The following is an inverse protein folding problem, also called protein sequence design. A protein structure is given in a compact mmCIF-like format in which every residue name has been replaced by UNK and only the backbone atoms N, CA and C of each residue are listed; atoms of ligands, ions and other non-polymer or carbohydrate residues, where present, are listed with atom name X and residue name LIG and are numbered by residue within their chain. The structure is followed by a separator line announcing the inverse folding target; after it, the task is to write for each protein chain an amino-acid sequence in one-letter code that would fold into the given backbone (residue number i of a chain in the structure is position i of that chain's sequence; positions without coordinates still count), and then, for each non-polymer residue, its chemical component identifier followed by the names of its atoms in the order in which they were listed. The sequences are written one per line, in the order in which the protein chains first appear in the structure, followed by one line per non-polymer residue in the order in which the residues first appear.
data_IF_918665913025
#
_entry.id   IF_918665913025
#
_cell.length_a   1.000
_cell.length_b   1.000
_cell.length_c   1.000
_cell.angle_alpha   90.00
_cell.angle_beta   90.00
_cell.angle_gamma   90.00
#
_symmetry.space_group_name_H-M   'P 1'
#
loop_
_entity.id
_entity.type
_entity.pdbx_description
1 polymer ?
#
# COMPACT_ATOMS: atom_id res chain seq x y z
N UNK A 1 -1.87 10.87 5.27
CA UNK A 1 -1.36 10.32 3.51
C UNK A 1 -0.18 11.27 3.29
N UNK A 2 -0.74 12.07 2.56
CA UNK A 2 0.06 12.87 2.21
C UNK A 2 1.85 12.82 3.21
N UNK A 3 1.93 13.03 4.16
CA UNK A 3 2.77 13.23 5.50
C UNK A 3 3.66 11.17 5.12
N UNK A 4 2.68 10.40 5.49
CA UNK A 4 3.26 9.20 5.18
C UNK A 4 3.68 9.16 3.33
N UNK A 5 3.32 9.56 2.31
CA UNK A 5 3.92 9.86 0.89
C UNK A 5 5.51 10.52 0.99
N UNK A 6 5.05 11.38 1.66
CA UNK A 6 6.85 12.41 1.82
C UNK A 6 7.42 11.80 2.58
N UNK A 7 7.14 10.79 3.76
CA UNK A 7 8.15 10.35 4.45
C UNK A 7 8.89 9.05 3.97
N UNK A 8 7.98 8.27 3.62
CA UNK A 8 8.61 7.19 2.57
C UNK A 8 9.37 7.88 1.04
N UNK A 9 8.95 8.71 0.28
CA UNK A 9 9.62 9.42 -0.50
C UNK A 9 11.18 9.37 -0.10
N UNK A 10 11.38 10.54 0.91
CA UNK A 10 12.46 11.12 1.34
C UNK A 10 13.43 9.66 2.17
N UNK A 11 12.39 9.52 3.30
CA UNK A 11 13.30 7.63 3.46
C UNK A 11 13.79 6.96 2.80
N UNK A 12 13.10 6.28 1.43
CA UNK A 12 13.29 5.43 0.17
C UNK A 12 14.56 6.48 -0.81
N UNK A 13 14.05 7.57 -0.95
CA UNK A 13 15.51 8.29 -1.47
C UNK A 13 16.99 7.92 -0.83
N UNK A 14 16.71 8.66 0.03
CA UNK A 14 17.92 8.25 0.91
C UNK A 14 18.70 6.49 1.29
N UNK A 15 17.77 6.02 1.24
CA UNK A 15 18.23 3.87 1.22
C UNK A 15 18.81 4.00 0.00
N UNK A 16 18.15 4.49 -1.42
CA UNK A 16 18.13 3.91 -2.55
C UNK A 16 19.93 4.75 -2.76
N UNK A 17 20.72 6.02 -2.39
CA UNK A 17 21.92 6.16 -2.31
C UNK A 17 23.01 4.80 -2.02
N UNK A 18 22.29 4.07 -1.02
CA UNK A 18 23.26 3.08 -0.57
C UNK A 18 22.62 1.68 -1.08
N UNK A 19 21.70 1.43 -1.47
CA UNK A 19 21.01 -0.01 -1.76
C UNK A 19 21.78 0.20 -3.07
N UNK A 20 21.63 -1.60 -3.49
CA UNK A 20 22.14 -2.18 -4.64
C UNK A 20 21.64 -3.09 -5.66
N UNK A 21 20.99 -2.78 -6.43
CA UNK A 21 20.26 -3.88 -6.93
C UNK A 21 20.57 -5.18 -8.00
N UNK A 22 20.82 -5.65 -6.98
CA UNK A 22 21.88 -7.11 -8.04
C UNK A 22 21.51 -8.23 -7.05
N UNK A 23 20.72 -9.37 -7.20
CA UNK A 23 20.52 -10.44 -6.43
C UNK A 23 21.75 -11.09 -5.54
N UNK A 24 23.05 -10.90 -5.53
CA UNK A 24 24.40 -10.88 -5.19
C UNK A 24 24.40 -10.29 -3.98
N UNK A 25 24.33 -8.85 -3.90
CA UNK A 25 24.39 -7.79 -3.25
C UNK A 25 23.34 -7.31 -2.50
N UNK A 26 22.10 -7.14 -2.99
CA UNK A 26 20.70 -6.73 -2.48
C UNK A 26 20.72 -6.98 -0.61
N UNK A 27 20.35 -8.36 -0.23
CA UNK A 27 20.70 -8.69 0.70
C UNK A 27 21.95 -7.93 1.88
N UNK A 28 22.97 -8.15 1.36
CA UNK A 28 23.87 -7.23 2.00
C UNK A 28 23.92 -5.81 2.04
N UNK A 29 23.78 -5.18 1.14
CA UNK A 29 23.55 -3.38 0.94
C UNK A 29 22.58 -2.99 1.99
N UNK A 30 21.18 -3.73 2.05
CA UNK A 30 20.03 -4.10 3.31
C UNK A 30 20.87 -3.99 4.54
N UNK A 31 21.82 -5.19 4.77
CA UNK A 31 22.94 -4.85 5.99
C UNK A 31 23.79 -3.54 6.04
N UNK A 32 24.17 -3.58 4.96
CA UNK A 32 25.29 -2.25 4.98
C UNK A 32 24.72 -1.24 5.64
N UNK A 33 23.55 -0.91 5.41
CA UNK A 33 22.28 0.17 5.18
C UNK A 33 21.97 0.22 6.89
N UNK A 34 21.85 -1.06 7.02
CA UNK A 34 21.24 -0.99 9.27
C UNK A 34 22.83 -0.84 9.66
N UNK A 35 23.59 -1.09 9.46
CA UNK A 35 24.83 -1.67 10.41
C UNK A 35 26.09 -0.64 9.80
N UNK A 36 26.50 -0.03 9.17
CA UNK A 36 27.64 1.02 8.70
C UNK A 36 27.00 2.16 8.25
N UNK A 37 25.92 2.44 7.76
CA UNK A 37 25.45 3.71 7.26
C UNK A 37 25.15 4.32 8.77
N UNK A 38 25.64 5.62 8.77
CA UNK A 38 25.16 6.66 10.40
C UNK A 38 23.81 6.91 10.03
N UNK A 39 23.17 6.35 10.95
CA UNK A 39 21.81 6.79 11.38
C UNK A 39 20.85 5.88 10.30
N UNK A 40 21.44 4.95 9.62
CA UNK A 40 20.98 4.18 7.98
C UNK A 40 19.61 2.71 8.88
N UNK A 41 20.15 2.41 9.85
CA UNK A 41 19.11 1.42 10.83
C UNK A 41 18.00 2.26 11.07
N UNK A 42 17.58 3.96 11.35
CA UNK A 42 16.54 5.11 11.56
C UNK A 42 16.26 4.65 10.04
N UNK A 43 17.00 5.07 8.91
CA UNK A 43 16.22 5.41 7.43
C UNK A 43 15.42 4.03 7.53
N UNK A 44 16.37 3.06 7.41
CA UNK A 44 15.44 1.86 7.13
C UNK A 44 14.17 1.17 7.52
N UNK A 45 14.06 1.51 9.28
CA UNK A 45 13.01 1.36 9.71
C UNK A 45 11.88 2.10 10.01
N UNK A 46 12.33 3.21 9.88
CA UNK A 46 11.40 4.33 9.17
C UNK A 46 10.78 3.95 8.21
N UNK A 47 11.48 3.57 7.45
CA UNK A 47 10.44 3.62 5.35
C UNK A 47 9.97 2.23 5.90
N UNK A 48 9.94 1.27 6.64
CA UNK A 48 9.58 -0.53 7.05
C UNK A 48 8.17 -0.07 7.22
N UNK A 49 8.17 0.15 9.02
CA UNK A 49 7.32 0.87 9.65
C UNK A 49 6.42 1.92 8.87
N UNK A 50 7.07 2.60 8.49
CA UNK A 50 5.83 3.99 7.36
C UNK A 50 5.12 3.30 6.34
N UNK A 51 5.57 2.28 5.54
CA UNK A 51 4.81 1.61 5.01
C UNK A 51 3.52 0.97 5.76
N UNK A 52 3.94 0.55 7.17
CA UNK A 52 2.90 -0.30 7.72
C UNK A 52 1.61 0.94 8.08
N UNK A 53 2.60 1.97 8.74
CA UNK A 53 1.60 3.34 8.71
C UNK A 53 0.76 3.56 7.70
N UNK A 54 1.41 3.62 7.03
CA UNK A 54 0.73 4.16 5.22
C UNK A 54 -0.76 3.21 5.04
N UNK A 55 -0.59 1.91 5.19
CA UNK A 55 -2.05 1.39 4.90
C UNK A 55 -2.70 1.14 6.21
N UNK A 56 -2.20 1.88 7.19
CA UNK A 56 -3.29 1.96 8.67
C UNK A 56 -4.08 2.68 8.40
N UNK A 57 -3.18 4.08 7.71
CA UNK A 57 -4.05 5.53 6.76
C UNK A 57 -4.86 5.08 6.11
N UNK A 58 -4.36 4.48 5.20
CA UNK A 58 -5.68 4.29 4.45
C UNK A 58 -6.42 3.40 4.23
N UNK A 59 -6.64 2.12 5.36
CA UNK A 59 -7.64 1.31 5.34
C UNK A 59 -8.72 2.57 6.05
N UNK A 60 -8.23 3.15 7.12
CA UNK A 60 -9.22 4.26 7.72
C UNK A 60 -9.52 5.56 7.05
N UNK A 61 -9.08 5.78 5.99
CA UNK A 61 -9.38 6.94 4.88
C UNK A 61 -10.71 5.98 3.79
N UNK A 62 -10.34 5.04 3.55
CA UNK A 62 -11.43 4.10 2.77
C UNK A 62 -12.47 3.52 3.97
N UNK A 63 -12.69 3.11 4.98
CA UNK A 63 -13.47 3.12 6.01
C UNK A 63 -14.21 4.21 6.28
N UNK A 64 -13.96 5.61 6.67
CA UNK A 64 -14.36 6.78 6.58
C UNK A 64 -14.97 7.02 5.55
N UNK A 65 -14.39 6.92 3.98
CA UNK A 65 -15.52 7.12 2.97
C UNK A 65 -16.87 5.95 2.56
N UNK A 66 -16.40 4.89 2.85
CA UNK A 66 -17.83 4.28 2.86
C UNK A 66 -18.66 4.46 4.17
N UNK A 67 -18.15 4.78 5.34
CA UNK A 67 -19.08 5.40 6.76
C UNK A 67 -19.87 6.55 6.46
N UNK A 68 -19.25 7.43 5.77
CA UNK A 68 -19.87 9.23 5.40
C UNK A 68 -20.39 8.63 4.22
N UNK A 69 -20.38 7.93 3.30
CA UNK A 69 -20.88 7.73 2.00
C UNK A 69 -20.20 9.38 1.03
N UNK A 70 -19.01 9.36 1.29
CA UNK A 70 -18.12 9.77 0.64
C UNK A 70 -18.03 9.70 -0.76
N UNK A 71 -17.90 8.35 -1.23
CA UNK A 71 -17.85 7.49 -2.21
C UNK A 71 -18.87 8.25 -3.36
N UNK A 72 -19.94 9.10 -3.46
CA UNK A 72 -20.97 9.71 -4.10
C UNK A 72 -20.20 10.63 -4.27
N UNK A 73 -19.08 11.24 -4.48
CA UNK A 73 -18.17 11.97 -5.38
C UNK A 73 -17.46 11.31 -5.81
N UNK A 74 -18.05 10.70 -7.17
CA UNK A 74 -17.69 9.62 -7.65
C UNK A 74 -16.41 9.46 -8.44
N UNK A 75 -15.46 10.86 -9.04
CA UNK A 75 -14.62 11.22 -9.62
C UNK A 75 -13.37 11.11 -8.51
N UNK A 76 -13.60 11.49 -7.21
CA UNK A 76 -12.67 11.60 -6.13
C UNK A 76 -12.44 9.93 -5.80
N UNK A 77 -13.65 9.23 -5.68
CA UNK A 77 -13.70 7.77 -5.37
C UNK A 77 -12.85 6.68 -5.95
N UNK A 78 -12.94 7.10 -7.25
CA UNK A 78 -12.25 6.36 -8.35
C UNK A 78 -10.91 7.08 -8.51
N UNK A 79 -10.57 7.75 -8.47
CA UNK A 79 -9.54 8.48 -8.30
C UNK A 79 -8.68 7.93 -7.13
N UNK A 80 -9.38 7.37 -6.17
CA UNK A 80 -9.17 7.22 -4.53
C UNK A 80 -8.79 5.87 -4.77
N UNK A 81 -9.57 4.99 -5.27
CA UNK A 81 -9.27 3.78 -5.71
C UNK A 81 -7.96 3.30 -6.22
N UNK A 82 -7.77 4.15 -7.72
CA UNK A 82 -6.70 3.93 -8.10
C UNK A 82 -5.28 4.47 -7.86
N UNK A 83 -5.16 5.36 -6.87
CA UNK A 83 -4.34 5.69 -5.55
C UNK A 83 -4.21 4.69 -5.00
N UNK A 84 -5.16 3.37 -3.86
CA UNK A 84 -4.95 2.20 -3.34
C UNK A 84 -4.14 0.75 -4.66
N UNK A 85 -4.49 0.95 -5.75
CA UNK A 85 -3.89 0.29 -6.68
C UNK A 85 -2.57 0.48 -6.96
N UNK A 86 -2.06 1.55 -7.07
CA UNK A 86 -0.74 2.10 -7.20
C UNK A 86 -0.03 2.10 -5.75
N UNK A 87 -0.60 2.49 -4.52
CA UNK A 87 0.12 2.42 -3.68
C UNK A 87 0.35 0.72 -3.47
N UNK A 88 -0.33 -0.53 -3.26
CA UNK A 88 -0.29 -1.60 -3.23
C UNK A 88 0.94 -2.00 -4.28
N UNK A 89 0.84 -1.71 -4.88
CA UNK A 89 2.13 -1.73 -6.31
C UNK A 89 3.00 -1.40 -5.60
N UNK A 90 3.66 -0.55 -5.38
CA UNK A 90 4.57 0.14 -4.84
C UNK A 90 5.28 -0.52 -3.91
N UNK A 91 4.36 -1.42 -2.55
CA UNK A 91 4.37 -1.75 -1.67
C UNK A 91 5.26 -3.03 -2.01
N UNK A 92 4.33 -3.62 -2.83
CA UNK A 92 4.89 -5.24 -3.35
C UNK A 92 5.95 -4.90 -3.85
N UNK A 93 6.55 -3.99 -4.82
CA UNK A 93 7.93 -4.24 -5.74
C UNK A 93 8.80 -3.67 -4.59
N UNK A 94 8.51 -3.15 -3.28
CA UNK A 94 9.03 -2.37 -2.06
C UNK A 94 9.57 -3.44 -1.53
N UNK A 95 8.84 -4.52 -1.02
CA UNK A 95 8.94 -5.85 -0.27
C UNK A 95 9.71 -6.53 -0.76
N UNK A 96 10.04 -6.53 -2.38
CA UNK A 96 10.53 -7.77 -2.80
C UNK A 96 12.22 -6.97 -2.89
N UNK A 97 12.73 -6.31 -2.50
CA UNK A 97 13.93 -5.12 -2.66
C UNK A 97 15.42 -5.77 -1.53
N UNK A 98 14.50 -5.94 -0.95
CA UNK A 98 15.48 -6.06 0.60
C UNK A 98 16.51 -8.37 0.39
N UNK A 99 15.64 -8.67 -0.28
CA UNK A 99 15.70 -10.39 -1.00
C UNK A 99 16.09 -11.48 -0.06
N UNK A 100 14.56 -11.22 0.86
CA UNK A 100 14.95 -12.08 2.23
C UNK A 100 14.17 -12.91 1.33
N UNK A 101 14.02 -14.17 2.56
CA UNK A 101 13.42 -15.53 2.20
C UNK A 101 11.56 -15.02 1.31
N UNK A 102 10.81 -14.54 2.55
CA UNK A 102 9.42 -13.77 2.12
C UNK A 102 9.77 -13.02 0.73
N UNK A 103 10.32 -11.88 0.61
CA UNK A 103 10.62 -11.09 -0.32
C UNK A 103 10.50 -11.73 -1.56
N UNK A 104 11.69 -12.91 -1.82
CA UNK A 104 11.53 -13.94 -2.85
C UNK A 104 10.67 -14.75 -2.89
N UNK A 105 9.79 -15.59 -1.83
CA UNK A 105 9.04 -16.21 -2.23
C UNK A 105 7.35 -15.45 -2.76
N UNK A 106 7.40 -14.45 -1.89
CA UNK A 106 6.12 -13.51 -2.51
C UNK A 106 6.38 -12.89 -3.87
N UNK A 107 7.17 -12.63 -4.13
CA UNK A 107 7.52 -11.94 -5.69
C UNK A 107 7.03 -13.55 -6.48
N UNK A 108 8.00 -14.78 -6.13
CA UNK A 108 7.67 -16.03 -7.36
C UNK A 108 6.02 -16.14 -7.41
N UNK A 109 5.32 -16.04 -5.88
CA UNK A 109 3.77 -16.41 -5.97
C UNK A 109 3.17 -15.25 -6.31
N UNK A 110 3.15 -14.25 -6.17
CA UNK A 110 2.09 -13.18 -6.71
C UNK A 110 2.01 -13.07 -8.05
N UNK A 111 3.48 -12.93 -8.71
CA UNK A 111 3.34 -12.83 -9.88
C UNK A 111 3.46 -13.56 -10.97
N UNK A 112 3.40 -14.88 -9.99
CA UNK A 112 3.05 -16.29 -11.17
C UNK A 112 1.27 -16.74 -11.14
N UNK A 113 1.00 -15.46 -10.68
CA UNK A 113 -0.70 -15.46 -10.59
C UNK A 113 -1.05 -14.68 -11.81
N UNK A 114 -0.25 -14.07 -12.77
CA UNK A 114 -0.33 -13.56 -14.13
C UNK A 114 -0.49 -15.00 -15.27
N UNK A 115 0.16 -16.26 -14.56
CA UNK A 115 -0.05 -17.31 -15.38
C UNK A 115 -1.39 -17.98 -15.74
N UNK A 116 -2.46 -17.38 -14.99
CA UNK A 116 -3.64 -17.63 -14.60
C UNK A 116 -4.61 -16.82 -16.15
N UNK A 117 -3.53 -15.75 -16.83
CA UNK A 117 -4.61 -15.32 -17.90
C UNK A 117 -4.26 -16.18 -19.03
N UNK A 118 -5.37 -16.47 -19.65
CA UNK A 118 -5.57 -17.01 -20.22
C UNK A 118 -4.80 -16.81 -21.76
N UNK A 119 -4.29 -17.56 -22.93
CA UNK A 119 -3.36 -17.61 -23.85
C UNK A 119 -2.05 -16.63 -23.62
N UNK A 120 -1.92 -15.41 -22.67
CA UNK A 120 -1.15 -14.91 -22.90
C UNK A 120 -0.36 -14.53 -21.56
N UNK A 121 -0.65 -15.55 -20.58
CA UNK A 121 0.08 -15.65 -18.90
C UNK A 121 1.21 -15.71 -18.97
N UNK A 122 1.84 -16.94 -19.66
CA UNK A 122 3.26 -17.22 -19.42
C UNK A 122 4.10 -16.93 -20.13
N UNK A 123 4.01 -15.97 -21.56
CA UNK A 123 4.50 -14.88 -21.87
C UNK A 123 4.67 -13.71 -21.23
N UNK A 124 3.58 -13.53 -20.15
CA UNK A 124 3.69 -12.05 -19.37
C UNK A 124 4.83 -12.00 -18.32
N UNK A 125 4.37 -13.68 -17.87
CA UNK A 125 5.30 -13.70 -16.71
C UNK A 125 7.22 -13.75 -17.01
N UNK A 126 7.09 -14.13 -18.04
CA UNK A 126 8.22 -14.40 -18.48
C UNK A 126 9.21 -13.05 -18.97
N UNK A 127 8.08 -12.22 -19.70
CA UNK A 127 8.64 -10.95 -19.69
C UNK A 127 8.76 -10.14 -18.52
N UNK A 128 7.61 -10.12 -17.79
CA UNK A 128 7.66 -9.49 -16.38
C UNK A 128 9.16 -9.79 -15.69
N UNK A 129 9.51 -11.20 -15.41
CA UNK A 129 10.33 -11.62 -14.68
C UNK A 129 12.00 -11.35 -15.62
N UNK A 130 11.69 -11.15 -17.12
CA UNK A 130 13.02 -10.74 -17.54
C UNK A 130 14.02 -11.94 -17.79
N UNK A 131 13.33 -13.29 -17.84
CA UNK A 131 13.79 -14.54 -17.42
C UNK A 131 13.11 -16.07 -16.86
N UNK A 132 12.93 -16.87 -17.05
CA UNK A 132 12.75 -18.50 -16.77
C UNK A 132 12.14 -18.47 -15.19
N UNK A 133 12.86 -17.70 -14.37
CA UNK A 133 12.23 -17.16 -12.84
C UNK A 133 12.78 -16.18 -12.80
N UNK A 134 12.38 -15.90 -11.12
CA UNK A 134 12.89 -14.80 -10.52
C UNK A 134 14.25 -14.53 -10.37
N UNK A 135 15.02 -13.63 -10.98
CA UNK A 135 16.30 -13.75 -10.90
C UNK A 135 16.76 -11.87 -11.41
N UNK A 136 18.44 -11.66 -11.06
CA UNK A 136 18.89 -10.80 -11.16
C UNK A 136 18.17 -9.49 -12.03
N UNK A 137 17.46 -9.59 -13.24
CA UNK A 137 17.00 -8.93 -14.55
C UNK A 137 15.70 -8.27 -13.36
N UNK A 138 14.52 -9.16 -13.15
CA UNK A 138 13.43 -8.79 -11.74
C UNK A 138 14.15 -8.22 -10.68
N UNK A 139 15.13 -8.21 -10.32
CA UNK A 139 15.05 -7.81 -9.13
C UNK A 139 15.23 -6.23 -9.48
N UNK A 140 16.51 -5.58 -10.84
CA UNK A 140 16.70 -4.26 -10.80
C UNK A 140 15.41 -3.68 -11.47
N UNK A 141 14.70 -4.52 -11.97
CA UNK A 141 13.20 -3.55 -12.76
C UNK A 141 12.43 -3.05 -11.65
N UNK A 142 12.10 -4.55 -10.21
CA UNK A 142 11.07 -3.99 -9.46
C UNK A 142 12.27 -2.69 -8.40
N UNK A 143 13.45 -2.85 -8.25
CA UNK A 143 13.58 -1.41 -8.09
C UNK A 143 13.33 -0.15 -8.60
N UNK A 144 13.52 -0.08 -10.42
CA UNK A 144 12.96 0.77 -11.20
C UNK A 144 11.67 1.36 -10.91
N UNK A 145 10.71 0.39 -10.84
CA UNK A 145 9.46 0.43 -10.40
C UNK A 145 9.13 0.95 -9.02
N UNK A 146 9.15 0.36 -8.34
CA UNK A 146 9.60 0.99 -7.01
C UNK A 146 10.03 2.42 -6.68
N UNK A 147 11.06 2.60 -7.64
CA UNK A 147 11.61 4.08 -7.34
C UNK A 147 10.45 5.57 -8.10
N UNK A 148 9.90 4.72 -9.38
CA UNK A 148 9.09 5.51 -10.30
C UNK A 148 7.66 6.15 -9.84
N UNK A 149 6.91 4.46 -9.14
CA UNK A 149 5.26 4.72 -8.53
C UNK A 149 5.26 5.92 -7.64
N UNK A 150 6.17 6.12 -6.43
CA UNK A 150 6.03 7.08 -5.87
C UNK A 150 5.16 8.42 -5.97
N UNK A 151 6.45 8.75 -7.10
CA UNK A 151 6.28 9.68 -7.97
C UNK A 151 4.79 9.90 -8.55
N UNK A 152 4.54 8.61 -9.33
CA UNK A 152 3.14 8.53 -9.74
C UNK A 152 1.89 8.74 -8.47
N UNK A 153 2.00 8.61 -7.77
CA UNK A 153 1.10 8.43 -6.29
C UNK A 153 1.40 9.80 -6.20
N UNK A 154 2.21 10.75 -6.03
CA UNK A 154 2.21 12.01 -6.01
C UNK A 154 1.56 12.75 -6.75
N UNK A 155 1.62 12.73 -7.94
CA UNK A 155 0.81 12.84 -8.96
C UNK A 155 -0.49 12.97 -9.04
N UNK A 156 -0.96 11.46 -8.75
CA UNK A 156 -2.29 11.27 -9.15
C UNK A 156 -2.60 11.66 -7.31
N UNK A 157 -1.79 12.33 -6.11
CA UNK A 157 -3.09 12.77 -5.26
C UNK A 157 -3.34 14.49 -5.24
N UNK A 158 -2.39 14.97 -6.23
CA UNK A 158 -2.53 16.51 -6.47
C UNK A 158 -4.39 16.53 -7.27
N UNK A 159 -3.99 15.55 -8.44
CA UNK A 159 -5.25 15.15 -9.18
C UNK A 159 -6.40 14.84 -8.31
N UNK A 160 -6.51 13.82 -7.66
CA UNK A 160 -7.67 13.43 -6.33
C UNK A 160 -7.71 14.83 -5.62
N UNK A 161 -6.86 15.54 -4.71
CA UNK A 161 -7.46 16.86 -4.13
C UNK A 161 -7.83 18.21 -4.85
N UNK A 162 -7.57 17.82 -6.66
CA UNK A 162 -8.35 18.90 -7.23
C UNK A 162 -10.05 18.69 -7.50
N UNK A 163 -9.86 16.92 -7.84
CA UNK A 163 -11.41 16.56 -7.88
C UNK A 163 -11.79 16.70 -6.48
N UNK A 164 -11.61 16.79 -5.31
CA UNK A 164 -12.17 16.82 -4.25
C UNK A 164 -12.67 18.46 -3.80
N UNK A 165 -11.61 19.19 -4.62
CA UNK A 165 -12.18 20.88 -4.40
C UNK A 165 -13.49 21.74 -5.40
N UNK A 166 -13.00 20.55 -6.36
CA UNK A 166 -14.08 20.70 -7.10
C UNK A 166 -15.72 20.87 -6.45
N UNK A 167 -16.23 20.13 -5.70
CA UNK A 167 -17.38 19.39 -4.37
C UNK A 167 -17.12 20.14 -3.14
N UNK A 168 -15.64 20.12 -3.06
CA UNK A 168 -15.50 20.21 -1.41
C UNK A 168 -16.03 18.57 -0.42
N UNK A 169 -15.50 18.95 0.68
CA UNK A 169 -15.73 17.70 1.61
C UNK A 169 -16.91 17.71 2.43
N UNK A 170 -17.43 16.12 2.14
CA UNK A 170 -18.65 16.13 2.91
C UNK A 170 -18.74 15.77 4.68
N UNK A 171 -19.69 15.64 5.02
CA UNK A 171 -19.30 15.95 6.68
C UNK A 171 -20.18 15.19 7.29
N UNK A 172 -20.24 14.56 8.09
CA UNK A 172 -20.46 13.21 9.08
C UNK A 172 -22.06 12.78 8.85
N UNK A 173 -22.75 13.83 8.57
CA UNK A 173 -24.66 14.24 8.41
C UNK A 173 -24.86 13.39 7.49
N UNK A 174 -23.86 13.87 6.31
CA UNK A 174 -24.18 13.47 5.06
C UNK A 174 -24.79 14.68 4.11
N UNK A 175 -25.07 15.47 4.76
CA UNK A 175 -25.85 16.39 4.22
C UNK A 175 -24.66 17.90 3.70
N UNK A 176 -25.78 19.03 2.88
CA UNK A 176 -24.86 19.59 2.62
C UNK A 176 -24.38 21.07 3.76
N UNK A 177 -23.12 21.33 3.79
CA UNK A 177 -22.28 22.04 4.52
C UNK A 177 -22.35 23.17 4.38
N UNK A 178 -22.77 23.74 3.52
CA UNK A 178 -22.39 25.44 2.60
C UNK A 178 -23.09 26.25 4.09
N UNK A 179 -23.70 26.18 4.53
CA UNK A 179 -25.13 26.65 5.38
C UNK A 179 -23.66 27.06 6.80
N UNK A 180 -22.78 26.60 7.02
CA UNK A 180 -22.04 26.39 7.94
C UNK A 180 -20.70 26.22 8.02
N UNK A 181 -20.04 26.48 6.85
CA UNK A 181 -18.34 26.78 6.12
C UNK A 181 -17.43 27.60 7.03
N UNK A 182 -16.37 26.66 7.75
CA UNK A 182 -15.29 27.96 8.35
C UNK A 182 -14.36 27.72 7.55
N UNK A 183 -13.42 28.63 7.24
CA UNK A 183 -11.89 28.61 6.59
C UNK A 183 -11.34 27.42 7.34
N UNK A 184 -10.17 26.83 6.45
CA UNK A 184 -9.44 25.75 6.93
C UNK A 184 -8.46 26.44 7.80
N UNK A 185 -7.78 27.31 7.78
CA UNK A 185 -7.20 27.98 8.87
C UNK A 185 -7.61 28.83 9.88
N UNK A 186 -7.53 28.85 11.11
CA UNK A 186 -6.51 28.05 11.71
C UNK A 186 -7.55 26.44 12.06
N UNK A 187 -8.66 26.57 11.27
CA UNK A 187 -9.67 25.11 12.94
C UNK A 187 -8.62 23.93 12.14
N UNK A 188 -9.11 23.61 10.72
CA UNK A 188 -8.60 22.59 9.84
C UNK A 188 -6.97 22.30 10.59
N UNK A 189 -6.16 23.36 9.81
CA UNK A 189 -4.44 23.31 10.56
C UNK A 189 -4.45 23.07 11.54
N UNK A 190 -4.56 23.56 12.75
CA UNK A 190 -4.38 22.85 14.12
C UNK A 190 -5.04 22.09 14.66
N UNK A 191 -6.29 21.29 14.00
CA UNK A 191 -6.86 19.60 14.49
C UNK A 191 -5.51 18.62 13.31
N UNK A 192 -5.16 19.31 11.94
CA UNK A 192 -4.37 18.43 11.55
C UNK A 192 -2.86 18.20 12.11
N UNK A 193 -2.40 19.47 13.02
CA UNK A 193 -1.41 19.58 13.21
C UNK A 193 -1.77 18.52 14.81
N UNK A 194 -2.31 18.55 15.53
CA UNK A 194 -2.58 17.37 16.51
C UNK A 194 -2.35 15.93 15.94
N UNK A 195 -3.04 15.19 14.72
CA UNK A 195 -3.27 14.42 13.78
C UNK A 195 -1.85 13.96 13.74
N UNK A 196 -1.28 14.81 13.22
CA UNK A 196 0.58 14.63 12.91
C UNK A 196 1.22 13.93 13.82
N UNK A 197 1.15 15.07 14.93
CA UNK A 197 1.88 14.83 16.47
C UNK A 197 2.04 13.43 16.89
N UNK A 198 0.05 13.57 17.15
CA UNK A 198 0.06 11.59 17.61
C UNK A 198 0.79 10.77 16.55
N UNK A 199 0.49 10.98 15.37
CA UNK A 199 0.92 9.94 14.20
C UNK A 199 2.88 9.66 14.19
N UNK A 200 2.91 10.81 14.38
CA UNK A 200 4.75 10.61 14.64
C UNK A 200 5.14 10.11 16.03
N UNK A 201 4.16 10.69 16.96
CA UNK A 201 4.59 9.74 18.40
C UNK A 201 4.10 8.21 18.16
N UNK A 202 3.06 7.96 18.09
CA UNK A 202 3.05 6.55 17.49
C UNK A 202 4.61 5.86 16.65
N UNK A 203 4.58 6.64 15.86
CA UNK A 203 5.82 5.45 14.97
C UNK A 203 7.27 5.73 15.72
N UNK A 204 7.61 6.78 16.16
CA UNK A 204 8.62 6.45 16.91
C UNK A 204 8.72 5.54 18.27
N UNK A 205 7.73 5.88 18.80
CA UNK A 205 7.39 4.38 19.99
C UNK A 205 7.56 3.12 19.39
N UNK A 206 6.86 2.35 18.23
CA UNK A 206 7.25 1.69 17.21
C UNK A 206 9.06 1.12 17.10
N UNK A 207 9.35 2.52 16.43
CA UNK A 207 10.61 2.18 16.07
C UNK A 207 11.36 2.00 17.36
N UNK A 208 10.87 2.45 18.27
CA UNK A 208 11.77 2.52 19.80
C UNK A 208 12.22 1.61 20.71
N UNK A 209 10.86 0.94 20.75
CA UNK A 209 10.44 -0.21 21.24
C UNK A 209 9.86 -1.63 20.53
N UNK A 210 9.71 -1.42 19.63
CA UNK A 210 9.15 -2.67 18.65
C UNK A 210 9.50 -2.15 17.22
N UNK A 211 10.82 -2.05 16.65
CA UNK A 211 11.11 -1.47 14.94
C UNK A 211 10.86 -2.81 14.73
N UNK A 212 10.44 -4.46 14.62
CA UNK A 212 10.01 -5.46 14.30
C UNK A 212 8.87 -6.19 14.29
N UNK A 213 7.75 -5.06 14.64
CA UNK A 213 6.78 -5.41 14.85
C UNK A 213 6.06 -6.31 13.62
N UNK A 214 6.36 -5.29 12.77
CA UNK A 214 5.61 -5.46 11.62
C UNK A 214 6.47 -6.24 10.68
N UNK A 215 7.60 -6.40 10.68
CA UNK A 215 8.62 -8.13 9.92
C UNK A 215 8.27 -9.28 9.81
N UNK A 216 8.21 -10.19 9.26
CA UNK A 216 8.67 -11.35 9.39
C UNK A 216 10.06 -11.56 9.61
N UNK A 217 10.23 -12.76 10.59
CA UNK A 217 11.29 -12.98 10.47
C UNK A 217 12.26 -13.27 9.38
N UNK A 218 11.29 -14.65 9.05
CA UNK A 218 11.80 -15.06 7.81
C UNK A 218 12.56 -14.13 6.54
N UNK A 219 12.23 -13.16 6.88
CA UNK A 219 12.67 -11.82 5.38
C UNK A 219 14.38 -11.35 6.12
N UNK A 220 14.58 -11.70 7.50
CA UNK A 220 16.25 -11.77 7.64
C UNK A 220 17.44 -12.67 7.45
N UNK A 221 16.37 -13.97 6.53
CA UNK A 221 17.20 -14.61 6.01
C UNK A 221 17.36 -14.60 4.73
N UNK A 222 18.74 -14.26 3.89
CA UNK A 222 18.86 -14.12 2.47
C UNK A 222 18.27 -15.27 1.59
N UNK A 223 17.82 -14.87 0.60
CA UNK A 223 16.88 -16.00 -0.34
C UNK A 223 17.54 -16.86 -0.57
N UNK A 224 16.94 -18.11 -0.43
CA UNK A 224 17.18 -18.96 -1.18
C UNK A 224 16.30 -19.84 -2.06
N UNK A 225 16.55 -19.58 -3.12
CA UNK A 225 15.45 -20.60 -4.56
C UNK A 225 15.08 -21.45 -4.21
N UNK A 226 15.78 -22.67 -3.04
CA UNK A 226 15.91 -23.99 -3.60
C UNK A 226 15.25 -23.96 -2.69
N UNK A 227 14.92 -23.61 -1.28
CA UNK A 227 14.15 -23.74 0.24
C UNK A 227 13.10 -23.07 0.42
N UNK A 228 11.23 -23.19 0.10
CA UNK A 228 10.32 -22.63 0.48
C UNK A 228 10.38 -22.71 2.19
N UNK A 229 10.17 -21.15 2.85
CA UNK A 229 9.97 -21.54 4.37
C UNK A 229 8.25 -22.36 3.90
N UNK A 230 7.95 -22.64 5.05
CA UNK A 230 6.82 -23.29 5.72
C UNK A 230 5.65 -22.96 5.74
N UNK A 231 5.80 -21.47 5.72
CA UNK A 231 4.63 -20.60 6.19
C UNK A 231 4.49 -19.38 5.17
N UNK A 232 4.83 -19.43 3.79
CA UNK A 232 4.85 -18.59 3.28
C UNK A 232 3.69 -17.62 3.31
N UNK A 233 3.70 -16.02 3.73
CA UNK A 233 2.49 -15.09 3.31
C UNK A 233 2.62 -14.16 2.98
N UNK A 234 2.31 -12.91 2.43
CA UNK A 234 2.56 -11.60 2.31
C UNK A 234 2.20 -10.59 3.51
N UNK A 235 2.70 -9.40 3.51
CA UNK A 235 2.67 -8.68 4.71
C UNK A 235 1.49 -8.18 5.40
N UNK A 236 0.80 -7.67 6.76
CA UNK A 236 -0.10 -7.90 6.78
C UNK A 236 -1.27 -7.43 6.42
N UNK A 237 -1.03 -6.55 5.53
CA UNK A 237 -1.74 -5.25 4.42
C UNK A 237 -2.75 -5.82 3.37
N UNK A 238 -1.62 -6.80 3.11
CA UNK A 238 -2.27 -8.14 1.98
C UNK A 238 -3.14 -9.19 2.49
N UNK A 239 -2.99 -9.76 3.70
CA UNK A 239 -3.39 -10.66 4.57
C UNK A 239 -4.89 -10.81 3.83
N UNK A 240 -5.75 -9.55 4.02
CA UNK A 240 -7.62 -9.81 3.59
C UNK A 240 -7.60 -10.69 1.79
N UNK A 241 -6.88 -10.21 0.94
CA UNK A 241 -7.04 -10.63 -0.36
C UNK A 241 -6.57 -11.77 -0.37
N UNK A 242 -5.06 -12.11 0.54
CA UNK A 242 -4.61 -13.19 -0.07
C UNK A 242 -5.27 -14.28 1.11
N UNK A 243 -5.98 -14.29 1.80
CA UNK A 243 -7.35 -14.98 2.36
C UNK A 243 -8.49 -15.23 1.39
N UNK A 244 -8.75 -14.32 0.41
CA UNK A 244 -9.52 -14.26 -0.42
C UNK A 244 -9.19 -15.35 -1.60
N UNK A 245 -8.16 -14.87 -2.22
CA UNK A 245 -7.05 -15.74 -3.31
C UNK A 245 -7.34 -17.65 -2.86
N UNK A 246 -7.03 -17.37 -1.62
CA UNK A 246 -7.03 -19.10 -1.09
C UNK A 246 -8.26 -19.65 -0.64
N UNK A 247 -9.00 -18.88 -0.41
CA UNK A 247 -10.64 -19.76 -0.10
C UNK A 247 -11.21 -20.20 -1.72
N UNK A 248 -10.59 -20.24 -2.90
CA UNK A 248 -11.10 -20.26 -4.10
C UNK A 248 -9.88 -21.78 -4.52
N UNK A 249 -10.48 -23.07 -4.19
CA UNK A 249 -9.52 -24.01 -5.04
C UNK A 249 -9.92 -23.91 -6.64
N UNK A 250 -9.07 -22.88 -7.43
CA UNK A 250 -8.79 -22.54 -8.59
C UNK A 250 -7.93 -21.27 -8.80
N UNK A 251 -6.74 -21.99 -9.94
CA UNK A 251 -5.98 -20.60 -10.02
C UNK A 251 -6.70 -19.45 -10.44
N UNK A 252 -7.68 -19.53 -11.95
CA UNK A 252 -7.86 -18.41 -12.42
C UNK A 252 -8.81 -17.67 -11.39
N UNK A 253 -9.77 -17.91 -10.72
CA UNK A 253 -10.98 -17.52 -9.92
C UNK A 253 -10.38 -17.21 -8.85
N UNK A 254 -9.65 -17.67 -7.92
CA UNK A 254 -8.24 -16.95 -7.11
C UNK A 254 -7.69 -15.83 -7.76
N UNK A 255 -7.08 -15.62 -8.87
CA UNK A 255 -6.54 -14.70 -9.48
C UNK A 255 -7.40 -13.49 -9.43
N UNK A 256 -8.64 -14.22 -9.96
CA UNK A 256 -9.87 -12.99 -10.38
C UNK A 256 -10.67 -12.22 -9.07
N UNK A 257 -10.72 -13.27 -8.11
CA UNK A 257 -11.41 -12.21 -6.71
C UNK A 257 -10.28 -12.00 -6.02
N UNK A 258 -9.16 -12.28 -5.88
CA UNK A 258 -7.80 -11.13 -5.54
C UNK A 258 -8.34 -9.56 -5.95
N UNK A 259 -8.44 -9.76 -7.49
CA UNK A 259 -8.04 -8.70 -8.08
C UNK A 259 -10.01 -7.71 -7.88
N UNK A 260 -10.77 -8.58 -7.64
CA UNK A 260 -12.04 -8.25 -7.23
C UNK A 260 -12.17 -7.73 -5.69
N UNK A 261 -11.24 -8.53 -5.00
CA UNK A 261 -11.57 -7.99 -3.85
C UNK A 261 -10.96 -6.38 -3.67
N UNK A 262 -10.35 -5.75 -4.41
CA UNK A 262 -9.80 -4.40 -4.59
C UNK A 262 -10.67 -3.51 -5.49
N UNK A 263 -10.72 -3.82 -6.86
CA UNK A 263 -11.51 -3.13 -8.03
C UNK A 263 -13.14 -2.83 -7.15
N UNK A 264 -13.53 -4.25 -6.21
CA UNK A 264 -15.12 -3.82 -5.95
C UNK A 264 -15.40 -2.69 -5.34
N UNK A 265 -14.30 -1.98 -4.84
CA UNK A 265 -14.47 -0.57 -4.06
C UNK A 265 -14.63 0.58 -5.63
N UNK A 266 -15.01 0.29 -7.00
CA UNK A 266 -14.94 0.99 -7.76
C UNK A 266 -16.92 1.09 -8.22
N UNK A 267 -17.12 -0.01 -7.47
CA UNK A 267 -18.62 -0.25 -7.97
C UNK A 267 -19.67 0.55 -6.40
N UNK A 268 -19.18 1.12 -5.30
CA UNK A 268 -19.77 1.66 -4.77
C UNK A 268 -21.10 2.55 -4.61
N UNK A 269 -20.23 3.79 -5.50
CA UNK A 269 -21.42 4.97 -6.07
C UNK A 269 -22.24 4.57 -7.17
N UNK A 270 -22.23 3.10 -7.37
CA UNK A 270 -23.03 2.76 -8.60
C UNK A 270 -23.98 1.25 -7.96
N UNK A 271 -23.89 1.35 -6.55
CA UNK A 271 -24.61 0.26 -6.45
C UNK A 271 -25.31 0.93 -4.84
N UNK A 272 -25.30 2.18 -4.32
CA UNK A 272 -25.81 2.78 -3.22
C UNK A 272 -27.53 3.10 -3.64
N UNK A 273 -28.14 2.78 -3.03
CA UNK A 273 -29.30 2.38 -2.72
C UNK A 273 -30.30 3.39 -2.05
N UNK A 274 -29.73 4.14 -0.77
CA UNK A 274 -30.47 4.77 0.45
C UNK A 274 -30.38 6.13 -0.52
N UNK A 275 -31.27 7.35 0.50
CA UNK A 275 -31.95 8.06 0.18
C UNK A 275 -31.00 8.82 0.69
N UNK A 276 -30.37 8.59 1.83
CA UNK A 276 -29.50 9.26 3.03
C UNK A 276 -27.96 8.89 2.75
N UNK A 277 -27.36 9.86 2.76
CA UNK A 277 -25.81 9.69 1.86
C UNK A 277 -25.05 9.04 2.96
N UNK A 278 -24.90 9.26 4.44
CA UNK A 278 -24.27 8.95 5.75
C UNK A 278 -25.19 7.67 6.01
N UNK A 279 -23.74 6.53 6.65
CA UNK A 279 -24.59 5.50 7.59
C UNK A 279 -25.20 6.26 8.94
N UNK A 280 -24.85 7.41 9.28
CA UNK A 280 -25.08 7.74 10.94
C UNK A 280 -26.54 7.50 11.28
N UNK A 281 -27.40 8.00 10.16
CA UNK A 281 -28.80 7.65 10.55
C UNK A 281 -29.24 6.21 9.89
N UNK A 282 -28.76 5.35 9.93
CA UNK A 282 -28.90 3.80 9.34
C UNK A 282 -28.89 2.97 9.80
N UNK A 283 -29.43 2.69 10.57
CA UNK A 283 -28.83 1.95 11.86
C UNK A 283 -28.13 0.30 11.56
N UNK A 284 -29.01 -0.20 10.58
CA UNK A 284 -28.89 -1.78 9.89
C UNK A 284 -27.72 -1.99 9.06
N UNK A 285 -27.13 -0.61 8.69
CA UNK A 285 -25.71 -0.47 7.44
C UNK A 285 -24.75 -0.12 8.82
N UNK A 286 -24.93 0.15 9.80
CA UNK A 286 -23.93 0.31 10.72
C UNK A 286 -23.35 -0.82 11.54
N UNK A 287 -24.40 -2.18 11.01
CA UNK A 287 -24.66 -3.51 11.97
C UNK A 287 -23.32 -4.28 11.06
N UNK A 288 -23.95 -4.18 9.78
CA UNK A 288 -23.43 -4.91 8.40
C UNK A 288 -21.94 -4.35 8.09
#
# INVERSE_FOLDING_TARGET
LLTCLALQITTGFFLAIHYTANINLAFSSIIHITRDVPYGWIMQNLHAIGASMFFICIYIHIARGLYYGSYLNKNVWLSGTMLLITLMATAFFGYVLPWGQMSFWAATVITNLLTAVPYVGTALTTWLWGGFSINDPTLTRFFALHFILPFLIMSMSSIHIMLLHTEGSSNPLGTNSDIDKIPFHPYHSHKDMLMLTIMITLLFTIMSFAPNMFNDPENFSKANPLVTPQHIKPEWYFLFAYGILRSIPNKLGGTVALILSVTILMTAPFTHTSHVRSMAFRPMMQLV
#
